data_IF_547212176406
#
_entry.id   IF_547212176406
#
_cell.length_a   1.000
_cell.length_b   1.000
_cell.length_c   1.000
_cell.angle_alpha   90.00
_cell.angle_beta   90.00
_cell.angle_gamma   90.00
#
_symmetry.space_group_name_H-M   'P 1'
#
loop_
_entity.id
_entity.type
_entity.pdbx_description
1 polymer ?
#
# COMPACT_ATOMS: atom_id res chain seq x y z
N UNK A 1 -36.70 42.68 18.03
CA UNK A 1 -35.63 43.25 17.14
C UNK A 1 -35.61 41.89 15.90
N UNK A 2 -37.28 41.82 15.75
CA UNK A 2 -37.69 40.95 14.39
C UNK A 2 -38.02 42.23 13.38
N UNK A 3 -37.33 42.54 12.48
CA UNK A 3 -37.92 43.72 11.41
C UNK A 3 -37.39 42.69 10.37
N UNK A 4 -38.10 42.79 9.75
CA UNK A 4 -38.82 42.38 7.92
C UNK A 4 -38.33 41.28 7.51
N UNK A 5 -39.71 40.65 6.84
CA UNK A 5 -39.82 40.05 5.48
C UNK A 5 -39.78 38.59 5.44
N UNK A 6 -40.85 37.99 4.89
CA UNK A 6 -41.84 37.02 4.64
C UNK A 6 -41.42 35.31 5.52
N UNK A 7 -43.06 35.14 6.02
CA UNK A 7 -43.72 33.74 6.10
C UNK A 7 -42.83 32.71 7.24
N UNK A 8 -43.62 33.39 8.12
CA UNK A 8 -44.49 32.08 9.20
C UNK A 8 -43.70 30.93 9.21
N UNK A 9 -43.55 30.48 10.82
CA UNK A 9 -43.84 30.11 11.23
C UNK A 9 -42.63 29.98 12.47
N UNK A 10 -42.48 30.45 13.91
CA UNK A 10 -41.61 30.77 14.76
C UNK A 10 -42.85 30.22 16.28
N UNK A 11 -42.15 28.94 16.74
CA UNK A 11 -42.41 28.60 17.92
C UNK A 11 -42.44 27.09 18.54
N UNK A 12 -41.45 27.25 19.23
CA UNK A 12 -41.57 26.05 20.22
C UNK A 12 -41.85 26.52 21.89
N UNK A 13 -43.57 25.76 22.07
CA UNK A 13 -43.33 25.69 23.47
C UNK A 13 -43.36 24.42 24.09
N UNK A 14 -42.82 24.37 25.46
CA UNK A 14 -42.74 24.00 26.50
C UNK A 14 -44.01 23.87 27.33
N UNK A 15 -43.53 22.24 27.84
CA UNK A 15 -44.12 22.24 28.47
C UNK A 15 -44.03 20.79 29.06
N UNK A 16 -43.15 20.50 30.45
CA UNK A 16 -42.95 20.05 31.66
C UNK A 16 -43.50 19.02 32.12
N UNK A 17 -42.68 18.51 33.09
CA UNK A 17 -43.15 17.54 34.46
C UNK A 17 -44.20 16.48 33.52
N UNK A 18 -44.07 14.80 34.25
CA UNK A 18 -43.75 14.27 35.16
C UNK A 18 -43.62 12.70 35.15
N UNK A 19 -43.29 12.38 36.28
CA UNK A 19 -42.69 10.80 36.86
C UNK A 19 -43.76 9.83 36.35
N UNK A 20 -43.30 8.42 36.62
CA UNK A 20 -43.97 7.28 36.54
C UNK A 20 -44.18 6.87 35.52
N UNK A 21 -44.19 5.40 34.71
CA UNK A 21 -44.60 4.48 35.29
C UNK A 21 -43.40 3.26 35.35
N UNK A 22 -42.58 2.87 36.31
CA UNK A 22 -42.39 1.22 35.87
C UNK A 22 -42.49 0.19 34.96
N UNK A 23 -40.96 0.32 34.47
CA UNK A 23 -41.11 -1.09 33.53
C UNK A 23 -39.66 -1.66 34.18
N UNK A 24 -40.88 -2.60 35.48
CA UNK A 24 -39.54 -3.63 36.03
C UNK A 24 -40.55 -4.85 34.99
N UNK A 25 -39.32 -5.63 35.59
CA UNK A 25 -39.28 -7.36 34.70
C UNK A 25 -39.26 -7.75 33.68
N UNK A 26 -38.16 -8.11 33.14
CA UNK A 26 -37.63 -9.63 32.39
C UNK A 26 -36.15 -10.00 33.08
N UNK A 27 -36.04 -11.39 33.34
CA UNK A 27 -35.00 -11.79 34.10
C UNK A 27 -33.59 -11.96 33.71
N UNK A 28 -32.69 -11.70 34.56
CA UNK A 28 -31.46 -12.32 34.50
C UNK A 28 -30.85 -13.74 33.79
N UNK A 29 -31.18 -13.68 33.13
CA UNK A 29 -29.98 -14.92 32.27
C UNK A 29 -29.11 -14.58 31.69
N UNK A 30 -28.28 -15.22 32.27
CA UNK A 30 -26.87 -16.04 32.16
C UNK A 30 -25.48 -14.95 31.63
N UNK A 31 -24.47 -14.12 31.61
CA UNK A 31 -23.06 -14.48 31.19
C UNK A 31 -22.68 -15.33 31.33
N UNK A 32 -21.69 -16.22 31.16
CA UNK A 32 -20.84 -15.27 29.89
C UNK A 32 -20.33 -15.81 28.81
N UNK A 33 -20.54 -15.82 27.65
CA UNK A 33 -19.51 -16.31 26.47
C UNK A 33 -19.25 -15.15 25.82
N UNK A 34 -18.20 -13.95 26.64
CA UNK A 34 -17.09 -13.20 26.39
C UNK A 34 -15.80 -13.92 25.58
N UNK A 35 -15.80 -15.47 24.90
CA UNK A 35 -15.06 -15.96 24.68
C UNK A 35 -14.09 -14.84 24.12
N UNK A 36 -12.43 -14.51 24.29
CA UNK A 36 -11.74 -14.31 23.65
C UNK A 36 -11.98 -14.59 21.99
N UNK A 37 -12.63 -13.11 21.37
CA UNK A 37 -12.32 -13.86 19.79
C UNK A 37 -10.76 -13.52 19.66
N UNK A 38 -10.03 -14.65 19.80
CA UNK A 38 -8.75 -14.52 19.64
C UNK A 38 -8.69 -14.42 17.89
N UNK A 39 -8.11 -13.09 17.66
CA UNK A 39 -7.62 -12.70 16.39
C UNK A 39 -6.38 -13.51 16.47
N UNK A 40 -6.49 -14.24 15.17
CA UNK A 40 -5.39 -15.42 15.09
C UNK A 40 -4.56 -14.51 14.74
N UNK A 41 -3.51 -13.92 15.87
CA UNK A 41 -2.48 -13.22 15.37
C UNK A 41 -1.87 -13.85 14.38
N UNK A 42 -1.80 -13.39 13.02
CA UNK A 42 -0.76 -13.26 12.18
C UNK A 42 0.54 -13.09 12.57
N UNK A 43 1.32 -14.54 12.71
CA UNK A 43 2.33 -14.33 13.44
C UNK A 43 3.28 -12.92 11.96
N UNK A 44 3.52 -12.36 12.48
CA UNK A 44 4.55 -11.67 11.12
C UNK A 44 5.66 -12.46 10.45
N UNK A 45 5.05 -12.24 9.14
CA UNK A 45 5.99 -13.22 8.38
C UNK A 45 6.10 -12.40 7.16
N UNK A 46 7.54 -12.35 6.43
CA UNK A 46 8.38 -11.19 5.74
C UNK A 46 8.53 -12.53 4.55
N UNK A 47 7.10 -13.51 4.24
CA UNK A 47 7.40 -14.06 3.37
C UNK A 47 6.10 -14.04 2.32
N UNK A 48 6.55 -14.11 1.04
CA UNK A 48 5.49 -14.04 0.06
C UNK A 48 4.99 -15.39 -0.75
N UNK A 49 4.12 -15.64 -1.09
CA UNK A 49 3.46 -16.47 -2.21
C UNK A 49 4.16 -16.70 -3.14
N UNK A 50 4.50 -18.10 -3.56
CA UNK A 50 5.52 -18.36 -4.89
C UNK A 50 4.47 -17.42 -5.87
N UNK A 51 5.26 -16.83 -7.02
CA UNK A 51 4.86 -16.23 -8.00
C UNK A 51 4.32 -17.24 -9.52
N UNK A 52 3.12 -17.10 -9.81
CA UNK A 52 2.98 -18.08 -10.90
C UNK A 52 3.98 -17.79 -11.95
N UNK A 53 4.26 -18.74 -12.91
CA UNK A 53 5.28 -18.98 -13.67
C UNK A 53 5.26 -17.46 -14.70
N UNK A 54 3.45 -17.50 -15.64
CA UNK A 54 3.33 -16.85 -16.05
C UNK A 54 3.83 -15.39 -15.62
N UNK A 55 3.52 -14.89 -14.49
CA UNK A 55 3.67 -13.67 -14.35
C UNK A 55 4.89 -13.40 -14.34
N UNK A 56 5.97 -13.79 -14.26
CA UNK A 56 7.40 -13.49 -14.37
C UNK A 56 7.77 -13.51 -15.87
N UNK A 57 7.05 -14.12 -16.66
CA UNK A 57 7.25 -13.53 -18.49
C UNK A 57 6.67 -12.48 -18.68
N UNK A 58 5.87 -12.11 -18.17
CA UNK A 58 4.73 -11.14 -18.65
C UNK A 58 5.30 -9.46 -18.11
N UNK A 59 6.02 -9.76 -16.96
CA UNK A 59 6.39 -8.76 -16.04
C UNK A 59 7.96 -8.65 -17.01
N UNK A 60 8.68 -9.97 -17.35
CA UNK A 60 10.48 -9.20 -18.08
C UNK A 60 9.63 -9.45 -19.39
N UNK A 61 8.69 -8.92 -20.04
CA UNK A 61 8.57 -8.65 -21.34
C UNK A 61 7.93 -7.30 -21.09
N UNK A 62 7.35 -6.51 -20.49
CA UNK A 62 6.96 -5.30 -19.96
C UNK A 62 8.19 -4.76 -19.66
N UNK A 63 9.00 -5.27 -18.83
CA UNK A 63 10.05 -5.06 -18.36
C UNK A 63 10.84 -4.09 -19.56
N UNK A 64 11.53 -4.77 -20.24
CA UNK A 64 12.04 -4.88 -21.77
C UNK A 64 11.18 -3.59 -22.84
N UNK A 65 10.01 -3.71 -22.59
CA UNK A 65 9.53 -2.74 -23.58
C UNK A 65 9.48 -0.98 -22.98
N UNK A 66 9.49 -0.93 -22.07
CA UNK A 66 9.81 0.30 -21.26
C UNK A 66 11.26 0.88 -21.35
N UNK A 67 12.02 -0.06 -21.34
CA UNK A 67 13.89 -0.29 -21.59
C UNK A 67 14.16 0.41 -22.51
N UNK A 68 12.81 0.66 -24.01
CA UNK A 68 13.01 0.83 -25.15
C UNK A 68 13.03 2.24 -25.24
N UNK A 69 12.29 2.76 -24.52
CA UNK A 69 11.82 3.92 -24.34
C UNK A 69 12.43 4.82 -23.37
N UNK A 70 12.89 4.49 -22.61
CA UNK A 70 13.93 4.89 -21.24
C UNK A 70 15.30 5.38 -22.02
N UNK A 71 15.76 6.77 -21.98
CA UNK A 71 16.54 7.49 -21.62
C UNK A 71 16.81 7.62 -20.95
N UNK A 72 17.14 7.29 -20.05
CA UNK A 72 17.92 7.63 -18.86
C UNK A 72 18.53 6.27 -18.24
N UNK A 73 20.04 5.91 -19.42
CA UNK A 73 20.81 4.72 -18.69
C UNK A 73 21.27 4.74 -17.83
N UNK A 74 22.10 5.83 -16.77
CA UNK A 74 22.38 5.82 -15.63
C UNK A 74 21.82 5.50 -14.29
N UNK A 75 20.58 6.62 -14.37
CA UNK A 75 19.80 5.94 -13.04
C UNK A 75 19.76 4.51 -12.96
N UNK A 76 19.68 4.04 -11.82
CA UNK A 76 18.84 2.43 -11.28
C UNK A 76 18.27 2.55 -10.06
N UNK A 77 16.99 2.06 -10.37
CA UNK A 77 15.77 2.51 -9.15
C UNK A 77 15.95 1.16 -8.35
N UNK A 78 16.30 -0.05 -8.80
CA UNK A 78 16.14 -0.93 -7.99
C UNK A 78 17.53 -1.96 -8.56
N UNK A 79 18.42 -0.73 -7.47
CA UNK A 79 19.98 -1.37 -7.06
C UNK A 79 20.02 -1.96 -5.64
N UNK A 80 20.34 -3.07 -5.55
CA UNK A 80 20.48 -3.95 -4.02
C UNK A 80 21.51 -3.21 -3.23
N UNK A 81 22.92 -2.97 -4.15
CA UNK A 81 23.87 -2.01 -3.46
C UNK A 81 23.45 -0.99 -3.02
N UNK A 82 22.58 -0.45 -3.42
CA UNK A 82 21.50 1.19 -2.68
C UNK A 82 20.57 0.59 -1.76
N UNK A 83 19.78 -0.01 -2.16
CA UNK A 83 18.55 -0.45 -1.85
C UNK A 83 19.01 -1.39 0.45
N UNK A 84 20.14 -1.94 0.05
CA UNK A 84 20.27 -2.67 0.89
C UNK A 84 21.48 -2.58 1.80
N UNK A 85 21.69 -1.23 1.79
CA UNK A 85 23.46 -0.44 2.09
C UNK A 85 23.00 -0.93 4.05
N UNK A 86 24.15 -1.24 4.41
CA UNK A 86 24.63 -1.50 5.81
C UNK A 86 23.59 -2.01 6.64
N UNK A 87 22.52 -3.06 5.86
CA UNK A 87 21.42 -3.70 6.69
C UNK A 87 21.60 -4.95 7.09
N UNK A 88 21.18 -5.62 7.79
CA UNK A 88 21.15 -6.95 8.21
C UNK A 88 20.36 -7.57 7.16
N UNK A 89 20.94 -8.85 6.65
CA UNK A 89 20.36 -9.47 5.82
C UNK A 89 18.67 -9.88 6.19
N UNK A 90 18.50 -9.80 6.81
CA UNK A 90 17.06 -10.31 8.06
C UNK A 90 16.13 -9.27 7.62
N UNK A 91 16.61 -7.72 7.40
CA UNK A 91 15.68 -6.51 7.29
C UNK A 91 15.73 -6.49 5.72
N UNK A 92 16.44 -7.37 4.67
CA UNK A 92 15.97 -7.10 3.48
C UNK A 92 14.77 -7.22 2.70
N UNK A 93 13.96 -7.99 3.45
CA UNK A 93 12.76 -8.28 3.11
C UNK A 93 11.89 -7.33 3.59
N UNK A 94 12.04 -6.33 4.62
CA UNK A 94 11.41 -5.60 4.82
C UNK A 94 11.62 -4.40 4.37
N UNK A 95 12.95 -4.34 3.85
CA UNK A 95 13.35 -2.82 2.88
C UNK A 95 12.29 -3.13 1.72
N UNK A 96 12.67 -4.27 1.13
CA UNK A 96 11.74 -4.66 -0.07
C UNK A 96 9.98 -4.34 -0.11
N UNK A 97 9.50 -4.79 1.14
CA UNK A 97 8.37 -4.40 1.32
C UNK A 97 7.91 -2.42 0.96
N UNK A 98 9.11 -1.45 1.57
CA UNK A 98 9.00 -0.43 1.55
C UNK A 98 9.03 0.38 0.40
N UNK A 99 9.79 -0.32 -0.58
CA UNK A 99 10.23 0.12 -1.70
C UNK A 99 8.90 -0.48 -2.64
N UNK A 100 8.51 -1.77 -2.49
CA UNK A 100 7.34 -1.85 -3.19
C UNK A 100 6.32 -1.15 -3.15
N UNK A 101 5.61 -0.78 -2.07
CA UNK A 101 4.81 0.10 -1.30
C UNK A 101 4.86 1.56 -1.75
N UNK A 102 6.41 1.92 -1.79
CA UNK A 102 6.04 3.20 -2.22
C UNK A 102 5.96 3.43 -3.72
N UNK A 103 6.55 2.37 -4.30
CA UNK A 103 6.84 2.19 -5.94
C UNK A 103 5.00 2.22 -6.68
N UNK A 104 4.49 1.23 -6.22
CA UNK A 104 2.90 0.86 -6.09
C UNK A 104 2.37 2.28 -5.91
N UNK A 105 2.30 2.81 -4.89
CA UNK A 105 1.19 3.89 -4.84
C UNK A 105 1.91 5.20 -5.25
N UNK A 106 3.44 5.45 -5.22
CA UNK A 106 3.44 6.88 -5.71
C UNK A 106 3.61 7.45 -7.14
N UNK A 107 4.02 5.76 -7.94
CA UNK A 107 5.13 6.15 -9.05
C UNK A 107 4.05 5.25 -10.45
N UNK A 108 3.63 3.96 -9.81
CA UNK A 108 2.86 2.97 -10.99
C UNK A 108 1.50 3.18 -10.82
N UNK A 109 0.49 3.36 -9.89
CA UNK A 109 -0.91 3.63 -9.63
C UNK A 109 -1.28 4.89 -9.50
N UNK A 110 -0.50 5.91 -9.59
CA UNK A 110 -0.50 7.03 -9.06
C UNK A 110 -2.21 7.68 -9.89
N UNK A 111 -3.17 8.36 -9.40
CA UNK A 111 -4.37 8.34 -9.86
C UNK A 111 -4.88 8.74 -11.08
N UNK A 112 -3.98 9.62 -11.93
CA UNK A 112 -3.96 10.72 -13.23
C UNK A 112 -3.61 9.42 -14.50
N UNK A 113 -3.35 8.76 -14.36
CA UNK A 113 -3.19 7.70 -15.46
C UNK A 113 -3.63 6.27 -14.98
N UNK A 114 -4.00 5.83 -13.98
CA UNK A 114 -5.38 4.56 -13.69
C UNK A 114 -6.43 4.66 -14.94
N UNK A 115 -6.43 6.20 -15.92
CA UNK A 115 -7.75 6.65 -16.73
C UNK A 115 -6.71 6.80 -17.94
N UNK A 116 -5.72 6.83 -18.01
CA UNK A 116 -4.71 6.84 -19.30
C UNK A 116 -4.74 5.24 -19.77
N UNK A 117 -5.18 5.50 -21.45
CA UNK A 117 -5.59 4.27 -21.92
C UNK A 117 -4.84 3.55 -21.75
N UNK A 118 -5.25 1.89 -21.61
CA UNK A 118 -4.66 0.93 -21.37
C UNK A 118 -3.31 0.76 -22.87
N UNK A 119 -2.95 1.57 -23.67
CA UNK A 119 -2.42 1.64 -24.72
C UNK A 119 -0.85 1.57 -24.82
N UNK A 120 -0.10 1.69 -23.75
CA UNK A 120 1.25 2.05 -23.28
C UNK A 120 1.91 0.54 -23.23
N UNK A 121 1.51 -0.32 -22.45
CA UNK A 121 1.73 -1.47 -22.01
C UNK A 121 0.85 -2.36 -21.96
N UNK A 122 0.47 -3.72 -22.78
CA UNK A 122 0.19 -5.40 -22.41
C UNK A 122 0.23 -5.66 -21.71
N UNK A 123 -0.63 -6.35 -20.66
CA UNK A 123 -0.85 -6.59 -19.13
C UNK A 123 -0.10 -6.25 -18.16
N UNK A 124 -0.22 -4.83 -18.16
CA UNK A 124 0.81 -3.78 -17.12
C UNK A 124 -0.36 -3.87 -16.10
N UNK A 125 -1.69 -4.03 -16.13
CA UNK A 125 -2.64 -4.66 -15.31
C UNK A 125 -2.23 -5.43 -14.85
N UNK A 126 -2.27 -6.67 -14.82
CA UNK A 126 -2.38 -7.61 -14.43
C UNK A 126 -0.81 -7.86 -13.73
N UNK A 127 0.23 -7.30 -14.39
CA UNK A 127 1.14 -7.04 -13.50
C UNK A 127 1.35 -6.57 -11.79
N UNK A 128 0.85 -5.38 -12.06
CA UNK A 128 0.72 -4.33 -10.71
C UNK A 128 -0.57 -4.89 -9.94
N UNK A 129 -1.59 -5.80 -10.22
CA UNK A 129 -2.37 -6.36 -9.27
C UNK A 129 -1.75 -7.22 -8.84
N UNK A 130 -0.69 -8.27 -9.73
CA UNK A 130 0.42 -9.00 -9.01
C UNK A 130 1.15 -8.61 -7.69
N UNK A 131 1.76 -7.54 -7.95
CA UNK A 131 3.00 -7.00 -7.07
C UNK A 131 1.63 -6.04 -6.10
N UNK A 132 0.53 -5.66 -6.15
CA UNK A 132 -0.28 -5.55 -5.05
C UNK A 132 -0.55 -6.15 -4.10
N UNK A 133 -0.63 -7.47 -4.47
CA UNK A 133 -0.79 -8.85 -3.76
C UNK A 133 0.61 -9.45 -3.09
N UNK A 134 1.73 -8.78 -3.75
CA UNK A 134 2.79 -9.05 -3.05
C UNK A 134 2.95 -7.86 -1.49
N UNK A 135 2.71 -7.40 -2.15
CA UNK A 135 2.64 -5.83 -0.85
C UNK A 135 1.57 -6.45 -0.04
N UNK A 136 0.60 -7.05 -0.28
CA UNK A 136 -0.40 -7.50 0.91
C UNK A 136 0.07 -8.61 2.05
N UNK A 137 0.94 -9.76 1.34
CA UNK A 137 1.41 -10.84 1.61
C UNK A 137 2.53 -10.03 2.73
N UNK A 138 3.27 -8.87 2.50
CA UNK A 138 4.10 -8.37 3.12
C UNK A 138 3.56 -7.58 4.41
N UNK A 139 1.86 -7.64 4.58
CA UNK A 139 1.65 -6.13 5.56
C UNK A 139 2.22 -6.61 6.69
N UNK A 140 2.52 -7.63 7.78
CA UNK A 140 2.66 -8.19 8.62
C UNK A 140 3.85 -8.06 8.77
N UNK A 141 4.46 -7.81 7.82
CA UNK A 141 5.89 -7.72 7.87
C UNK A 141 6.69 -6.91 8.94
N UNK A 142 7.44 -6.91 9.89
CA UNK A 142 8.18 -6.13 11.32
C UNK A 142 9.44 -6.47 10.53
N UNK A 143 10.40 -5.09 10.60
CA UNK A 143 11.49 -4.81 10.96
C UNK A 143 12.08 -5.72 12.47
N UNK A 144 12.91 -5.99 12.16
CA UNK A 144 14.01 -6.07 13.13
C UNK A 144 15.20 -5.35 13.67
N UNK A 145 15.46 -4.96 12.89
CA UNK A 145 16.75 -3.97 13.13
C UNK A 145 16.06 -2.61 13.42
N UNK A 146 16.98 -1.34 13.43
CA UNK A 146 17.14 -0.11 12.95
C UNK A 146 16.43 0.67 12.12
N UNK A 147 15.35 1.27 12.26
CA UNK A 147 14.45 1.89 11.36
C UNK A 147 15.14 3.14 10.45
N UNK A 148 16.27 3.70 11.21
CA UNK A 148 17.17 4.68 10.34
C UNK A 148 17.76 4.46 9.45
N UNK A 149 18.22 3.44 9.03
CA UNK A 149 18.64 2.42 8.11
C UNK A 149 17.84 2.54 6.73
N UNK A 150 16.14 1.74 7.04
CA UNK A 150 15.24 1.84 6.21
C UNK A 150 15.26 3.17 5.59
N UNK A 151 14.56 4.05 6.67
CA UNK A 151 14.35 5.61 5.90
C UNK A 151 15.61 5.88 5.12
N UNK A 152 16.86 6.00 4.99
CA UNK A 152 17.75 7.10 4.63
C UNK A 152 17.65 6.03 3.15
N UNK A 153 17.40 4.53 2.90
CA UNK A 153 18.08 4.27 1.67
C UNK A 153 16.47 4.05 0.85
N UNK A 154 15.38 4.21 1.67
CA UNK A 154 14.05 5.03 1.31
C UNK A 154 14.53 6.48 0.57
N UNK A 155 14.80 7.01 1.34
CA UNK A 155 14.99 8.79 0.96
C UNK A 155 16.09 8.69 -0.55
N UNK A 156 17.31 7.92 -0.98
CA UNK A 156 17.74 7.53 -1.73
C UNK A 156 16.81 7.48 -2.83
N UNK A 157 16.20 6.44 -2.68
CA UNK A 157 14.72 5.61 -4.15
C UNK A 157 14.34 6.59 -4.56
N UNK A 158 13.44 7.62 -3.19
CA UNK A 158 12.81 8.93 -3.14
C UNK A 158 13.53 10.15 -4.00
N UNK A 159 14.51 10.37 -4.15
CA UNK A 159 15.68 11.53 -4.24
C UNK A 159 16.13 10.98 -5.97
N UNK A 160 15.83 9.22 -6.10
CA UNK A 160 16.33 9.13 -7.78
C UNK A 160 14.64 9.34 -7.98
N UNK A 161 13.88 9.17 -7.70
CA UNK A 161 12.15 9.50 -8.32
C UNK A 161 11.71 10.58 -8.56
N UNK A 162 11.91 11.40 -7.53
CA UNK A 162 11.71 12.96 -8.03
C UNK A 162 12.62 13.63 -8.71
N UNK A 163 14.36 13.16 -8.92
CA UNK A 163 15.19 13.37 -10.01
C UNK A 163 14.69 13.53 -11.82
N UNK A 164 13.86 11.75 -11.39
CA UNK A 164 13.59 11.74 -13.03
C UNK A 164 12.27 12.38 -13.25
N UNK A 165 11.61 13.02 -12.36
CA UNK A 165 10.05 13.44 -12.79
C UNK A 165 9.02 12.80 -13.78
N UNK A 166 8.89 13.02 -14.80
CA UNK A 166 7.90 12.56 -15.56
C UNK A 166 8.18 11.25 -15.91
N UNK A 167 9.57 11.10 -16.39
CA UNK A 167 10.49 9.41 -16.63
C UNK A 167 10.18 8.39 -15.19
N UNK A 168 9.89 8.64 -14.68
CA UNK A 168 10.26 8.11 -13.49
C UNK A 168 9.27 7.22 -13.15
N UNK A 169 7.77 7.05 -14.00
CA UNK A 169 6.63 5.88 -13.89
C UNK A 169 7.69 4.91 -15.08
N UNK A 170 8.03 5.41 -16.28
CA UNK A 170 8.15 4.56 -17.43
C UNK A 170 9.42 3.82 -16.76
N UNK A 171 10.20 4.33 -16.24
CA UNK A 171 11.95 4.28 -15.26
C UNK A 171 11.36 2.93 -14.58
N UNK A 172 10.23 2.79 -13.66
CA UNK A 172 9.96 2.17 -12.42
C UNK A 172 9.38 0.86 -13.59
N UNK A 173 8.26 0.75 -14.68
CA UNK A 173 8.14 0.36 -15.13
C UNK A 173 9.46 -1.09 -16.03
N UNK A 174 10.35 0.06 -16.72
CA UNK A 174 11.25 -0.69 -16.95
C UNK A 174 12.24 -1.82 -16.26
N UNK A 175 11.90 -1.38 -14.76
CA UNK A 175 13.03 -2.21 -13.72
C UNK A 175 12.23 -3.42 -12.73
N UNK A 176 11.17 -3.71 -13.58
CA UNK A 176 9.55 -4.41 -12.34
C UNK A 176 10.26 -5.81 -12.34
N UNK A 177 11.33 -6.13 -13.46
CA UNK A 177 11.79 -7.52 -13.67
C UNK A 177 13.00 -8.12 -12.28
N UNK A 178 13.70 -6.19 -12.44
CA UNK A 178 14.56 -6.67 -11.16
C UNK A 178 13.45 -6.05 -9.60
N UNK A 179 12.34 -5.43 -9.82
CA UNK A 179 11.88 -5.28 -8.72
C UNK A 179 11.32 -6.83 -8.43
N UNK A 180 10.78 -7.93 -9.38
CA UNK A 180 10.77 -9.08 -9.00
C UNK A 180 11.47 -10.16 -8.51
N UNK A 181 12.38 -9.83 -9.11
CA UNK A 181 13.77 -10.76 -8.80
C UNK A 181 14.36 -10.56 -7.66
N UNK A 182 14.32 -9.36 -7.10
CA UNK A 182 14.80 -9.20 -5.62
C UNK A 182 14.20 -9.35 -4.47
N UNK A 183 12.51 -8.67 -4.88
CA UNK A 183 11.67 -9.35 -3.64
C UNK A 183 11.64 -10.70 -3.57
N UNK A 184 11.58 -11.70 -4.94
CA UNK A 184 11.12 -13.21 -4.44
C UNK A 184 12.94 -13.71 -3.79
N UNK A 185 13.89 -13.01 -4.02
CA UNK A 185 14.96 -13.35 -3.71
C UNK A 185 15.20 -12.95 -2.02
N UNK A 186 14.64 -12.13 -1.61
CA UNK A 186 14.92 -11.81 -0.30
C UNK A 186 13.36 -12.11 0.85
N UNK A 187 12.75 -12.26 0.39
CA UNK A 187 11.01 -12.49 0.99
C UNK A 187 10.69 -14.07 0.87
N UNK A 188 11.48 -14.94 0.66
CA UNK A 188 11.17 -16.36 0.18
C UNK A 188 11.23 -16.74 1.71
#
# INVERSE_FOLDING_TARGET
LCLLQKSLNCWPTLTFLFCFILWASLPAHGGPISGPIASQAKKASCKIAKSPPHIGKITYTLAKWAQRSDADTVTRLIDPKSLFSNKLEEDHCYQMKEVLNYLLQQVLMNSSEAQAPAVEYPHLRDVLEFFAKLSEDLTDCKLKGDKKGIESNMEVLKDKIKKLGESARNKAIGELDQLLDTTLKVCS
#
